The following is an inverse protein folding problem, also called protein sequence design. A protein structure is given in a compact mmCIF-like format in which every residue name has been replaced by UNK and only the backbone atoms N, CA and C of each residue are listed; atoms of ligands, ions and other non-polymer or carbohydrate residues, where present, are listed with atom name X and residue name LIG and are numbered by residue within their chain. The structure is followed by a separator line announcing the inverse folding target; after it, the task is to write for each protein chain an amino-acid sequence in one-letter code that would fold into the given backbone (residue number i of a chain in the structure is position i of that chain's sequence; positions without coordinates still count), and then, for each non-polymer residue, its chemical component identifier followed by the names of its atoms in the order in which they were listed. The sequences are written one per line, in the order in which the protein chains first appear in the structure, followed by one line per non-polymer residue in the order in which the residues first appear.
data_IF_640125745802
#
_entry.id   IF_640125745802
#
_cell.length_a   1.000
_cell.length_b   1.000
_cell.length_c   1.000
_cell.angle_alpha   90.00
_cell.angle_beta   90.00
_cell.angle_gamma   90.00
#
_symmetry.space_group_name_H-M   'P 1'
#
loop_
_entity.id
_entity.type
_entity.pdbx_description
1 polymer ?
#
# COMPACT_ATOMS: atom_id res chain seq x y z
N UNK A 1 9.53 3.31 6.68
CA UNK A 1 8.82 1.61 7.34
C UNK A 1 8.20 0.87 6.57
N UNK A 2 6.95 1.66 6.54
CA UNK A 2 6.07 0.85 5.25
C UNK A 2 6.80 0.33 4.10
N UNK A 3 7.17 1.83 3.08
CA UNK A 3 7.79 1.19 2.20
C UNK A 3 8.58 -0.11 2.15
N UNK A 4 9.51 -0.39 3.28
CA UNK A 4 10.53 -1.43 3.30
C UNK A 4 9.69 -2.63 3.68
N UNK A 5 8.26 -2.40 3.70
CA UNK A 5 7.72 -4.30 4.22
C UNK A 5 7.67 -4.17 5.43
N UNK A 6 7.34 -3.23 6.20
CA UNK A 6 7.59 -3.16 7.87
C UNK A 6 5.32 -3.00 8.14
N UNK A 7 4.83 -3.84 8.53
CA UNK A 7 3.42 -3.51 8.85
C UNK A 7 2.72 -2.78 9.66
N UNK A 8 1.72 -2.20 9.63
CA UNK A 8 1.36 -0.73 10.28
C UNK A 8 1.29 -1.17 11.50
N UNK A 9 0.91 -2.11 12.01
CA UNK A 9 0.86 -2.69 13.62
C UNK A 9 2.51 -2.99 14.11
N UNK A 10 3.61 -3.37 13.26
CA UNK A 10 4.60 -3.51 13.63
C UNK A 10 5.49 -1.93 13.86
N UNK A 11 5.15 -0.74 13.30
CA UNK A 11 4.99 0.26 12.79
C UNK A 11 4.46 1.25 14.47
N UNK A 12 3.19 0.60 14.44
CA UNK A 12 2.79 1.40 16.10
C UNK A 12 3.68 0.88 16.93
N UNK A 13 4.03 -0.17 17.44
CA UNK A 13 5.01 -0.72 18.75
C UNK A 13 6.32 0.36 18.76
N UNK A 14 6.78 0.50 17.38
CA UNK A 14 8.03 1.06 17.16
C UNK A 14 8.06 2.59 17.56
N UNK A 15 6.73 2.86 17.35
CA UNK A 15 6.82 4.49 17.29
C UNK A 15 5.47 5.06 18.21
N UNK A 16 5.04 3.86 18.59
CA UNK A 16 3.72 4.62 19.87
C UNK A 16 2.31 5.20 19.48
N UNK A 17 2.34 5.25 17.64
CA UNK A 17 1.18 5.80 17.31
C UNK A 17 0.50 4.68 16.34
N UNK A 18 -1.16 4.83 16.85
CA UNK A 18 -2.21 3.79 16.65
C UNK A 18 -1.99 3.28 15.18
N UNK A 19 -1.70 2.56 14.66
CA UNK A 19 -1.88 1.72 13.26
C UNK A 19 -2.83 2.55 12.21
N UNK A 20 -3.93 2.49 12.70
CA UNK A 20 -5.18 3.31 11.97
C UNK A 20 -4.50 4.91 11.60
N UNK A 21 -3.54 5.81 12.30
CA UNK A 21 -3.32 7.05 12.12
C UNK A 21 -2.03 6.87 10.61
N UNK A 22 -1.27 5.67 10.81
CA UNK A 22 -0.48 5.73 10.32
C UNK A 22 -0.91 5.36 8.91
N UNK A 23 -2.30 4.31 8.65
CA UNK A 23 -2.78 4.28 7.65
C UNK A 23 -3.34 5.65 6.60
N UNK A 24 -3.79 6.14 7.76
CA UNK A 24 -4.48 7.85 7.07
C UNK A 24 -3.34 8.47 6.07
N UNK A 25 -2.29 8.26 7.09
CA UNK A 25 -1.16 9.10 6.99
C UNK A 25 -0.85 8.78 5.32
N UNK A 26 -0.67 7.29 5.42
CA UNK A 26 0.14 6.71 3.78
C UNK A 26 -0.83 6.70 2.82
N UNK A 27 -2.67 6.73 3.17
CA UNK A 27 -3.49 7.58 2.43
C UNK A 27 -3.17 9.02 1.83
N UNK A 28 -3.08 9.75 2.18
CA UNK A 28 -3.15 11.28 2.48
C UNK A 28 -1.86 11.04 1.26
N UNK A 29 -0.39 10.67 1.67
CA UNK A 29 1.08 11.04 1.05
C UNK A 29 0.57 10.18 -0.01
N UNK A 30 -0.35 9.01 -0.57
CA UNK A 30 -0.58 8.75 -1.73
C UNK A 30 -1.66 9.23 -2.59
N UNK A 31 -2.25 10.01 -1.98
CA UNK A 31 -3.14 10.99 -2.91
C UNK A 31 -2.87 12.22 -3.40
N UNK A 32 -1.22 12.31 -2.97
CA UNK A 32 -0.36 13.69 -3.45
C UNK A 32 0.34 13.15 -4.11
N UNK A 33 0.28 11.87 -4.68
CA UNK A 33 1.58 11.37 -5.85
C UNK A 33 0.17 11.31 -7.38
N UNK A 34 1.58 11.63 -8.55
CA UNK A 34 0.83 11.74 -9.64
C UNK A 34 0.01 10.00 -10.14
N UNK A 35 -0.97 9.99 -10.83
CA UNK A 35 -1.58 9.02 -11.24
C UNK A 35 -0.68 8.33 -11.96
N UNK A 36 0.01 8.80 -13.01
CA UNK A 36 0.76 8.15 -14.33
C UNK A 36 2.73 8.39 -13.79
N UNK A 37 3.46 7.89 -14.05
CA UNK A 37 4.81 7.90 -13.74
C UNK A 37 5.46 8.85 -15.06
N UNK A 38 5.86 10.15 -14.89
CA UNK A 38 6.22 11.02 -15.98
C UNK A 38 7.56 10.81 -16.30
N UNK A 39 8.26 9.84 -17.37
CA UNK A 39 9.85 9.48 -17.79
C UNK A 39 10.33 11.16 -18.06
N UNK A 40 11.43 11.38 -17.90
CA UNK A 40 11.98 12.54 -18.19
C UNK A 40 12.50 12.60 -19.52
N UNK A 41 12.97 10.83 -19.97
CA UNK A 41 13.30 10.55 -21.46
C UNK A 41 12.65 9.41 -21.68
N UNK A 42 12.28 9.24 -22.90
CA UNK A 42 12.00 7.81 -22.94
C UNK A 42 12.80 6.81 -23.12
N UNK A 43 13.00 5.40 -22.77
CA UNK A 43 13.84 4.61 -22.98
C UNK A 43 13.79 3.78 -23.99
N UNK A 44 15.34 4.08 -24.76
CA UNK A 44 14.92 2.67 -26.11
C UNK A 44 14.66 1.41 -25.96
N UNK A 45 15.07 0.80 -25.24
CA UNK A 45 14.43 -0.72 -24.62
C UNK A 45 14.00 -0.83 -23.42
N UNK A 46 12.39 -1.25 -22.76
CA UNK A 46 11.99 -1.69 -21.67
C UNK A 46 12.18 -3.00 -21.13
N UNK A 47 11.76 -3.18 -20.42
CA UNK A 47 11.45 -4.49 -19.52
C UNK A 47 10.73 -5.08 -19.17
N UNK A 48 9.54 -5.80 -19.36
CA UNK A 48 8.18 -6.13 -18.80
C UNK A 48 8.31 -6.92 -17.73
N UNK A 49 8.37 -6.97 -16.42
CA UNK A 49 8.28 -7.82 -15.45
C UNK A 49 7.29 -7.97 -14.75
N UNK A 50 6.47 -9.03 -14.11
CA UNK A 50 4.93 -9.45 -13.45
C UNK A 50 4.86 -9.81 -12.36
N UNK A 51 4.34 -9.16 -11.67
CA UNK A 51 3.96 -9.42 -10.11
C UNK A 51 2.90 -9.99 -9.97
N UNK A 52 2.74 -10.64 -9.12
CA UNK A 52 1.28 -11.34 -8.56
C UNK A 52 1.22 -10.92 -7.38
N UNK A 53 -0.25 -10.45 -7.25
CA UNK A 53 -0.23 -10.36 -5.75
C UNK A 53 -1.58 -10.16 -5.53
N UNK A 54 -2.05 -11.40 -4.35
CA UNK A 54 -3.51 -11.74 -3.86
C UNK A 54 -4.33 -10.59 -3.54
N UNK A 55 -5.07 -9.90 -4.43
CA UNK A 55 -6.11 -8.59 -3.89
C UNK A 55 -7.09 -9.52 -3.28
N UNK A 56 -7.30 -9.76 -2.01
CA UNK A 56 -8.88 -10.62 -1.51
C UNK A 56 -10.15 -9.72 -1.92
N UNK A 57 -10.30 -10.09 -2.62
CA UNK A 57 -11.93 -9.42 -3.00
C UNK A 57 -12.54 -10.45 -2.22
N UNK A 58 -13.28 -9.62 -1.22
CA UNK A 58 -14.56 -11.02 -0.48
C UNK A 58 -16.03 -10.17 -1.40
N UNK A 59 -15.95 -11.67 -1.88
CA UNK A 59 -17.63 -11.60 -2.97
C UNK A 59 -18.66 -11.76 -1.98
N UNK A 60 -19.04 -11.09 -0.80
CA UNK A 60 -20.04 -10.71 -0.08
C UNK A 60 -19.62 -9.48 1.06
N UNK A 61 -20.50 -8.40 1.13
CA UNK A 61 -20.08 -7.56 1.92
C UNK A 61 -20.46 -7.95 3.13
N UNK A 62 -21.18 -9.18 3.83
CA UNK A 62 -21.22 -9.57 4.75
C UNK A 62 -20.90 -10.60 5.60
N UNK A 63 -20.33 -10.82 6.66
CA UNK A 63 -20.07 -11.97 7.48
C UNK A 63 -19.41 -11.30 8.91
N UNK A 64 -20.22 -12.54 9.38
CA UNK A 64 -20.54 -12.19 10.98
C UNK A 64 -18.76 -13.18 11.63
N UNK A 65 -17.90 -12.68 12.16
CA UNK A 65 -16.76 -13.14 12.72
C UNK A 65 -17.76 -13.96 14.02
N UNK A 66 -18.14 -14.42 14.40
CA UNK A 66 -18.47 -15.65 15.78
C UNK A 66 -16.74 -15.72 16.10
N UNK A 67 -16.79 -15.24 17.89
CA UNK A 67 -15.71 -14.96 18.88
C UNK A 67 -14.39 -15.20 19.05
#
# INVERSE_FOLDING_TARGET
MYVNGMGFRAIERVKGVHHTTLITWVKLVGELLPETYDPETIPEVGELDELETFVGSKKTKSGFGQQ
#
